data_IF_645500436289
#
_entry.id   IF_645500436289
#
_cell.length_a   1.000
_cell.length_b   1.000
_cell.length_c   1.000
_cell.angle_alpha   90.00
_cell.angle_beta   90.00
_cell.angle_gamma   90.00
#
_symmetry.space_group_name_H-M   'P 1'
#
loop_
_entity.id
_entity.type
_entity.pdbx_description
1 polymer ?
#
# COMPACT_ATOMS: atom_id res chain seq x y z
N UNK A 1 25.37 -44.72 -43.35
CA UNK A 1 25.08 -43.63 -44.81
C UNK A 1 24.98 -42.54 -43.91
N UNK A 2 25.76 -41.57 -44.40
CA UNK A 2 25.40 -39.96 -43.62
C UNK A 2 24.69 -39.45 -43.99
N UNK A 3 23.76 -38.39 -43.52
CA UNK A 3 25.25 -36.99 -43.04
C UNK A 3 24.27 -35.97 -42.18
N UNK A 4 25.01 -35.20 -41.83
CA UNK A 4 24.72 -34.31 -40.73
C UNK A 4 24.08 -33.41 -41.67
N UNK A 5 23.42 -32.21 -41.31
CA UNK A 5 23.34 -30.87 -41.41
C UNK A 5 22.93 -30.01 -40.56
N UNK A 6 24.26 -28.92 -40.16
CA UNK A 6 24.34 -28.00 -39.22
C UNK A 6 24.26 -26.83 -40.52
N UNK A 7 23.84 -25.78 -40.40
CA UNK A 7 23.54 -24.64 -40.34
C UNK A 7 23.64 -23.64 -39.48
N UNK A 8 24.88 -23.15 -39.90
CA UNK A 8 25.32 -22.03 -38.95
C UNK A 8 25.88 -20.65 -40.05
N UNK A 9 25.18 -19.63 -39.91
CA UNK A 9 25.72 -18.55 -40.30
C UNK A 9 25.52 -17.33 -39.92
N UNK A 10 26.62 -16.44 -38.93
CA UNK A 10 27.15 -15.46 -39.30
C UNK A 10 26.64 -14.04 -39.29
N UNK A 11 26.33 -13.54 -38.35
CA UNK A 11 27.52 -11.98 -37.97
C UNK A 11 27.15 -10.72 -39.10
N UNK A 12 26.87 -9.68 -38.94
CA UNK A 12 27.83 -8.26 -39.04
C UNK A 12 27.21 -7.34 -37.77
N UNK A 13 27.97 -7.10 -37.10
CA UNK A 13 28.90 -5.50 -36.85
C UNK A 13 29.20 -5.04 -38.02
N UNK A 14 28.66 -3.86 -38.14
CA UNK A 14 29.52 -2.58 -38.83
C UNK A 14 29.00 -1.41 -38.91
N UNK A 15 30.29 -0.20 -38.19
CA UNK A 15 30.11 0.84 -37.83
C UNK A 15 30.77 1.51 -39.00
N UNK A 16 30.07 3.12 -38.93
CA UNK A 16 30.94 4.38 -39.59
C UNK A 16 30.89 4.54 -41.18
N UNK A 17 30.70 5.85 -41.77
CA UNK A 17 31.39 6.72 -41.48
C UNK A 17 30.74 8.25 -42.45
N UNK A 18 30.96 9.23 -41.71
CA UNK A 18 30.78 10.63 -42.22
C UNK A 18 31.00 10.62 -43.88
N UNK A 19 30.35 11.65 -44.27
CA UNK A 19 30.79 12.59 -45.49
C UNK A 19 29.72 14.06 -45.79
N UNK A 20 30.34 15.00 -45.58
CA UNK A 20 30.29 16.56 -45.99
C UNK A 20 28.97 16.68 -47.08
N UNK A 21 28.26 17.63 -46.79
CA UNK A 21 27.50 18.26 -47.70
C UNK A 21 27.57 19.93 -47.44
N UNK A 22 27.55 20.76 -48.56
CA UNK A 22 28.10 21.98 -48.11
C UNK A 22 26.89 22.95 -48.21
N UNK A 23 26.92 24.37 -47.67
CA UNK A 23 26.10 25.47 -47.53
C UNK A 23 24.47 25.56 -48.13
N UNK A 24 24.11 25.94 -46.93
CA UNK A 24 23.38 27.97 -47.34
C UNK A 24 22.70 28.33 -45.83
N UNK A 25 23.70 29.54 -45.62
CA UNK A 25 23.01 30.14 -44.23
C UNK A 25 21.27 31.02 -44.64
N UNK A 26 20.16 30.85 -43.69
CA UNK A 26 19.35 31.65 -43.39
C UNK A 26 18.44 31.16 -42.07
N UNK A 27 17.94 32.12 -41.40
CA UNK A 27 17.89 32.73 -39.84
C UNK A 27 17.50 31.98 -38.57
N UNK A 28 18.49 31.75 -37.97
CA UNK A 28 18.02 31.64 -36.67
C UNK A 28 16.71 32.41 -36.14
N UNK A 29 15.62 31.36 -35.60
CA UNK A 29 14.66 31.77 -35.30
C UNK A 29 14.69 31.73 -33.52
N UNK A 30 15.16 33.17 -33.04
CA UNK A 30 14.69 33.31 -31.66
C UNK A 30 13.62 32.25 -31.08
N UNK A 31 14.32 31.04 -30.67
CA UNK A 31 13.47 30.38 -30.03
C UNK A 31 13.24 30.91 -28.31
N UNK A 32 12.34 31.44 -28.55
CA UNK A 32 11.92 32.23 -26.91
C UNK A 32 11.57 31.06 -25.93
N UNK A 33 12.46 30.71 -24.76
CA UNK A 33 12.06 30.22 -24.00
C UNK A 33 11.30 29.85 -22.77
N UNK A 34 10.19 29.02 -23.45
CA UNK A 34 9.23 29.32 -22.62
C UNK A 34 9.31 28.48 -21.33
N UNK A 35 9.36 29.57 -20.23
CA UNK A 35 10.06 29.14 -18.87
C UNK A 35 8.76 28.47 -18.61
N UNK A 36 8.61 27.07 -18.87
CA UNK A 36 7.80 26.07 -18.17
C UNK A 36 7.63 26.34 -16.93
N UNK A 37 7.12 27.05 -16.27
CA UNK A 37 6.83 26.89 -14.56
C UNK A 37 6.28 25.33 -14.31
N UNK A 38 7.08 25.00 -13.39
CA UNK A 38 6.64 23.78 -12.80
C UNK A 38 5.64 23.28 -12.47
N UNK A 39 4.88 22.22 -13.23
CA UNK A 39 3.75 21.59 -12.49
C UNK A 39 3.44 21.12 -11.24
N UNK A 40 2.68 21.80 -10.71
CA UNK A 40 2.93 21.55 -9.19
C UNK A 40 2.20 19.68 -9.06
N UNK A 41 3.28 19.34 -8.40
CA UNK A 41 3.26 17.87 -7.79
C UNK A 41 1.17 17.88 -7.76
N UNK A 42 1.01 16.91 -8.30
CA UNK A 42 -0.52 16.28 -7.54
C UNK A 42 -0.47 16.29 -6.34
N UNK A 43 -1.50 17.17 -5.83
CA UNK A 43 -1.43 17.22 -3.97
C UNK A 43 -1.32 15.17 -4.09
N UNK A 44 -0.90 14.56 -3.00
CA UNK A 44 -1.06 13.33 -2.35
C UNK A 44 -2.59 13.57 -2.05
N UNK A 45 -3.16 12.76 -2.49
CA UNK A 45 -4.85 12.25 -1.69
C UNK A 45 -4.70 11.81 -0.65
N UNK A 46 -4.70 12.76 0.59
CA UNK A 46 -5.15 12.97 1.73
C UNK A 46 -6.32 12.31 2.38
N UNK A 47 -6.13 11.19 2.51
CA UNK A 47 -7.64 10.46 2.22
C UNK A 47 -7.88 11.10 3.67
N UNK A 48 -9.20 11.45 3.84
CA UNK A 48 -9.70 11.74 4.64
C UNK A 48 -10.22 10.82 5.68
N UNK A 49 -9.75 10.56 6.87
CA UNK A 49 -9.81 9.35 7.43
C UNK A 49 -11.39 10.20 7.90
N UNK A 50 -12.42 8.98 8.03
CA UNK A 50 -13.93 9.20 8.38
C UNK A 50 -13.84 9.56 9.60
N UNK A 51 -15.04 10.50 9.95
CA UNK A 51 -15.38 11.05 11.56
C UNK A 51 -15.52 9.84 12.08
N UNK A 52 -14.44 9.35 12.72
CA UNK A 52 -15.11 8.07 13.71
C UNK A 52 -16.39 8.09 14.23
N UNK A 53 -17.08 6.60 13.96
CA UNK A 53 -18.58 6.04 14.76
C UNK A 53 -18.57 6.87 15.65
N UNK A 54 -19.69 6.85 16.79
CA UNK A 54 -19.90 7.76 17.69
C UNK A 54 -19.26 6.05 19.18
N UNK A 55 -18.97 6.77 19.62
CA UNK A 55 -18.20 6.40 20.94
C UNK A 55 -17.09 5.97 20.55
N UNK A 56 -16.26 6.00 19.86
CA UNK A 56 -14.71 5.38 19.44
C UNK A 56 -14.20 6.48 20.41
N UNK A 57 -12.64 6.07 20.48
CA UNK A 57 -12.05 6.25 21.87
C UNK A 57 -10.75 6.01 21.30
N UNK A 58 -10.04 7.59 21.43
CA UNK A 58 -7.96 7.53 20.89
C UNK A 58 -7.63 6.45 22.19
N UNK A 59 -7.18 4.76 22.09
CA UNK A 59 -5.74 4.66 23.40
C UNK A 59 -4.98 4.28 22.66
N UNK A 60 -4.10 5.22 23.70
CA UNK A 60 -2.30 4.76 23.46
C UNK A 60 -1.98 3.44 24.06
N UNK A 61 -1.64 1.93 22.82
CA UNK A 61 -1.51 1.21 23.45
C UNK A 61 0.46 0.62 22.76
N UNK A 62 0.62 -0.49 23.00
CA UNK A 62 2.29 -0.64 23.18
C UNK A 62 2.39 -2.00 22.12
N UNK A 63 3.14 -2.00 21.66
CA UNK A 63 3.66 -2.83 20.80
C UNK A 63 5.34 -3.77 20.93
N UNK A 64 5.82 -4.39 21.08
CA UNK A 64 7.02 -4.68 20.83
C UNK A 64 7.99 -3.18 22.14
N UNK A 65 7.19 -2.60 22.82
CA UNK A 65 8.32 -1.60 24.02
C UNK A 65 7.80 -0.10 22.99
N UNK A 66 7.03 -0.50 21.67
CA UNK A 66 7.10 1.10 20.81
C UNK A 66 5.91 1.35 21.28
N UNK A 67 4.96 2.12 21.56
CA UNK A 67 3.75 3.32 21.79
C UNK A 67 3.32 3.47 20.15
N UNK A 68 2.22 3.41 20.14
CA UNK A 68 1.48 3.56 19.10
C UNK A 68 -0.39 3.95 19.70
N UNK A 69 -1.24 5.14 18.43
CA UNK A 69 -2.67 5.13 18.97
C UNK A 69 -3.55 4.41 17.97
N UNK A 70 -4.36 3.78 18.72
CA UNK A 70 -5.47 3.51 17.79
C UNK A 70 -6.72 3.40 18.06
N UNK A 71 -7.83 3.87 17.70
CA UNK A 71 -9.12 3.81 17.93
C UNK A 71 -9.71 2.48 18.12
N UNK A 72 -10.44 2.41 19.34
CA UNK A 72 -11.43 1.02 19.82
C UNK A 72 -12.58 1.62 19.62
N UNK A 73 -13.44 0.53 19.79
CA UNK A 73 -15.24 0.57 19.49
C UNK A 73 -15.24 0.59 21.26
N UNK A 74 -16.33 1.67 21.83
CA UNK A 74 -16.49 1.66 23.17
C UNK A 74 -16.89 0.25 24.22
N UNK A 75 -16.84 -0.34 23.39
CA UNK A 75 -16.71 -1.99 24.01
C UNK A 75 -15.60 -2.49 23.50
N UNK A 76 -14.55 -2.97 23.80
CA UNK A 76 -13.82 -3.72 23.50
C UNK A 76 -12.73 -4.70 24.12
N UNK A 77 -12.15 -5.63 23.56
CA UNK A 77 -11.44 -6.86 24.69
C UNK A 77 -10.29 -6.53 23.75
N UNK A 78 -8.93 -6.21 24.22
CA UNK A 78 -7.34 -6.79 23.73
C UNK A 78 -6.76 -8.14 24.33
N UNK A 79 -6.69 -8.69 23.09
CA UNK A 79 -5.38 -10.03 23.57
C UNK A 79 -4.12 -9.70 23.23
N UNK A 80 -3.32 -9.37 23.24
CA UNK A 80 -1.70 -9.32 22.89
C UNK A 80 -0.97 -10.87 22.97
N UNK A 81 -0.69 -11.01 21.56
CA UNK A 81 0.14 -12.43 21.71
C UNK A 81 1.69 -12.22 22.78
N UNK A 82 1.98 -13.62 23.04
CA UNK A 82 2.91 -14.06 24.02
C UNK A 82 4.25 -13.18 23.56
N UNK A 83 4.26 -13.31 21.98
CA UNK A 83 5.79 -12.35 22.03
C UNK A 83 5.88 -10.93 21.75
N UNK A 84 4.42 -10.16 22.44
CA UNK A 84 4.61 -9.14 22.53
C UNK A 84 4.51 -7.96 21.61
N UNK A 85 4.38 -9.07 19.59
CA UNK A 85 4.54 -8.22 18.95
C UNK A 85 3.38 -7.94 18.03
N UNK A 86 1.87 -8.73 18.53
CA UNK A 86 1.19 -8.54 18.14
C UNK A 86 -0.39 -8.35 18.94
N UNK A 87 -1.41 -7.36 18.74
CA UNK A 87 -2.36 -7.15 19.45
C UNK A 87 -3.85 -7.07 18.75
N UNK A 88 -4.59 -8.16 18.90
CA UNK A 88 -6.17 -8.49 18.84
C UNK A 88 -7.13 -7.42 19.06
N UNK A 89 -7.82 -6.51 18.77
CA UNK A 89 -8.48 -5.74 19.39
C UNK A 89 -10.50 -6.48 18.90
N UNK A 90 -10.92 -7.22 19.90
CA UNK A 90 -12.12 -7.39 19.68
C UNK A 90 -13.48 -6.44 20.00
N UNK A 91 -13.99 -5.87 19.18
CA UNK A 91 -14.96 -5.40 19.11
C UNK A 91 -16.69 -5.40 18.78
N UNK A 92 -17.66 -4.45 18.96
CA UNK A 92 -18.66 -4.73 18.22
C UNK A 92 -19.00 -3.02 17.26
N UNK A 93 -19.57 -3.19 15.84
CA UNK A 93 -19.96 -1.62 15.81
C UNK A 93 -21.78 -2.10 15.57
N UNK A 94 -22.74 -1.55 15.55
CA UNK A 94 -24.36 -1.77 15.56
C UNK A 94 -24.87 -3.14 14.69
N UNK A 95 -24.69 -4.08 15.43
CA UNK A 95 -24.96 -5.28 14.79
C UNK A 95 -24.06 -6.48 13.92
N UNK A 96 -22.72 -5.87 14.00
CA UNK A 96 -21.60 -6.53 13.87
C UNK A 96 -20.77 -6.70 14.56
N UNK A 97 -20.06 -7.68 15.22
CA UNK A 97 -18.69 -8.04 15.73
C UNK A 97 -17.52 -7.78 14.71
N UNK A 98 -16.58 -7.20 15.45
CA UNK A 98 -15.27 -6.64 14.36
C UNK A 98 -14.07 -7.15 15.23
N UNK A 99 -13.07 -7.29 14.33
CA UNK A 99 -11.92 -7.79 14.86
C UNK A 99 -11.06 -7.03 14.21
N UNK A 100 -9.96 -6.90 14.84
CA UNK A 100 -8.79 -6.05 13.71
C UNK A 100 -7.57 -6.63 14.48
N UNK A 101 -6.34 -6.64 13.90
CA UNK A 101 -4.65 -6.68 14.24
C UNK A 101 -4.40 -5.77 14.14
N UNK A 102 -3.28 -5.07 15.22
CA UNK A 102 -2.27 -4.84 14.50
C UNK A 102 -0.57 -5.78 15.11
N UNK A 103 0.26 -5.43 14.01
CA UNK A 103 1.56 -6.09 14.51
C UNK A 103 2.51 -5.33 14.27
N UNK A 104 3.63 -5.09 14.88
CA UNK A 104 4.91 -4.54 14.83
C UNK A 104 5.91 -5.58 14.15
N UNK A 105 6.62 -5.39 13.36
CA UNK A 105 7.42 -5.31 11.90
C UNK A 105 8.94 -5.91 12.25
N UNK A 106 10.45 -6.57 12.84
CA UNK A 106 11.10 -6.43 12.99
C UNK A 106 11.64 -5.77 11.48
N UNK A 107 12.08 -4.05 11.20
CA UNK A 107 13.01 -4.35 9.96
C UNK A 107 14.39 -4.08 9.97
N UNK A 108 15.07 -4.34 9.32
CA UNK A 108 16.67 -4.47 9.34
C UNK A 108 17.00 -3.68 8.10
N UNK A 109 17.72 -3.00 8.47
CA UNK A 109 18.60 -2.10 7.42
C UNK A 109 18.88 -2.95 6.21
N UNK A 110 18.48 -2.99 4.77
CA UNK A 110 18.22 -3.80 3.61
C UNK A 110 17.39 -4.46 3.42
N UNK A 111 16.29 -5.09 4.34
CA UNK A 111 15.21 -5.52 4.00
C UNK A 111 14.14 -5.22 3.13
N UNK A 112 13.80 -5.45 1.99
CA UNK A 112 12.77 -5.28 0.86
C UNK A 112 11.97 -4.54 1.91
N UNK A 113 10.62 -3.63 0.72
CA UNK A 113 9.59 -3.44 1.53
C UNK A 113 8.51 -4.68 1.95
N UNK A 114 8.82 -4.49 3.74
CA UNK A 114 7.81 -5.58 3.87
C UNK A 114 6.38 -5.66 3.92
N UNK A 115 6.19 -6.34 2.56
CA UNK A 115 4.68 -7.37 2.76
C UNK A 115 4.60 -8.30 3.83
N UNK A 116 3.71 -7.74 5.35
CA UNK A 116 4.42 -8.83 6.41
C UNK A 116 3.72 -10.30 6.04
N UNK A 117 3.93 -11.04 6.31
CA UNK A 117 3.53 -12.70 6.58
C UNK A 117 2.01 -12.74 7.08
N UNK A 118 1.46 -12.46 7.59
CA UNK A 118 0.29 -12.28 8.19
C UNK A 118 -1.12 -10.91 7.61
N UNK A 119 -0.24 -10.87 6.29
CA UNK A 119 -1.30 -9.74 5.50
C UNK A 119 -1.23 -10.86 4.26
N UNK A 120 -2.31 -12.14 4.44
CA UNK A 120 -2.79 -12.72 3.28
C UNK A 120 -3.05 -11.84 2.11
N UNK A 121 -2.53 -11.15 1.28
CA UNK A 121 -2.92 -10.24 0.26
C UNK A 121 -3.27 -10.98 -1.05
N UNK A 122 -4.21 -11.43 -1.69
CA UNK A 122 -4.68 -12.39 -2.30
C UNK A 122 -4.21 -11.41 -4.01
N UNK A 123 -4.03 -11.73 -4.91
CA UNK A 123 -3.24 -11.44 -6.06
C UNK A 123 -4.11 -10.07 -6.69
N UNK A 124 -5.32 -10.07 -6.62
CA UNK A 124 -6.30 -9.31 -6.86
C UNK A 124 -6.63 -7.77 -5.96
N UNK A 125 -6.10 -7.92 -4.89
CA UNK A 125 -6.24 -6.85 -4.44
C UNK A 125 -5.60 -5.16 -4.94
N UNK A 126 -6.37 -4.38 -4.51
CA UNK A 126 -5.67 -3.21 -5.01
C UNK A 126 -4.80 -2.44 -3.84
N UNK A 127 -4.02 -2.14 -4.19
CA UNK A 127 -2.82 -1.73 -3.43
C UNK A 127 -2.52 -0.24 -3.70
N UNK A 128 -2.54 0.99 -2.75
CA UNK A 128 -2.05 2.41 -3.02
C UNK A 128 -0.80 2.51 -1.92
N UNK A 129 0.12 3.26 -2.49
CA UNK A 129 1.29 3.72 -2.05
C UNK A 129 0.58 5.00 -1.60
N UNK A 130 1.57 5.39 -0.40
CA UNK A 130 1.42 6.42 0.28
C UNK A 130 2.86 7.25 1.10
N UNK A 131 2.64 8.38 1.29
CA UNK A 131 4.24 9.18 1.86
C UNK A 131 4.43 8.30 3.51
N UNK A 132 3.80 7.18 3.78
CA UNK A 132 4.33 6.53 5.40
C UNK A 132 3.55 5.60 5.45
N UNK A 133 3.79 4.55 4.24
CA UNK A 133 3.49 3.57 3.84
C UNK A 133 2.25 2.96 2.83
N UNK A 134 1.70 2.01 2.76
CA UNK A 134 0.95 1.50 1.99
C UNK A 134 -0.60 1.18 2.64
N UNK A 135 -1.68 1.01 1.70
CA UNK A 135 -2.69 0.81 2.14
C UNK A 135 -3.05 -0.53 1.24
N UNK A 136 -4.05 -1.57 1.32
CA UNK A 136 -4.25 -2.85 0.61
C UNK A 136 -5.68 -3.23 0.74
N UNK A 137 -6.88 -3.29 -0.27
CA UNK A 137 -7.81 -3.42 -0.31
C UNK A 137 -8.23 -4.81 -1.11
N UNK A 138 -8.88 -5.91 -0.65
CA UNK A 138 -9.80 -6.53 -1.37
C UNK A 138 -11.03 -7.13 -1.24
N UNK A 139 -11.91 -7.25 -1.93
CA UNK A 139 -13.61 -7.50 -1.90
C UNK A 139 -13.60 -8.90 -2.58
N UNK A 140 -14.80 -9.78 -2.32
CA UNK A 140 -15.13 -10.35 -3.11
C UNK A 140 -16.73 -9.96 -3.18
N UNK A 141 -17.39 -9.72 -4.39
CA UNK A 141 -18.90 -9.98 -4.20
C UNK A 141 -19.74 -9.38 -3.31
N UNK A 142 -19.09 -8.46 -2.92
CA UNK A 142 -19.71 -7.79 -1.14
C UNK A 142 -20.25 -8.69 -0.35
N UNK A 143 -19.31 -9.55 -0.14
CA UNK A 143 -19.17 -10.96 0.74
C UNK A 143 -17.93 -10.85 1.89
N UNK A 144 -17.05 -10.53 1.32
CA UNK A 144 -15.43 -10.45 1.82
C UNK A 144 -15.08 -8.94 1.72
N UNK A 145 -14.21 -8.36 2.98
CA UNK A 145 -13.33 -7.35 2.75
C UNK A 145 -11.84 -8.12 3.24
N UNK A 146 -10.83 -7.80 2.84
CA UNK A 146 -9.66 -7.91 3.47
C UNK A 146 -9.16 -6.34 3.65
N UNK A 147 -9.11 -5.50 4.56
CA UNK A 147 -8.54 -4.37 4.66
C UNK A 147 -7.05 -4.51 5.35
N UNK A 148 -5.88 -3.73 4.71
CA UNK A 148 -4.89 -3.55 5.74
C UNK A 148 -3.98 -2.13 5.14
N UNK A 149 -3.55 -2.21 6.09
CA UNK A 149 -2.79 -0.53 6.33
C UNK A 149 -1.30 -0.78 7.40
N UNK A 150 -0.21 -0.49 6.41
CA UNK A 150 0.97 -0.47 6.80
C UNK A 150 1.75 1.08 7.43
N UNK A 151 2.50 1.21 8.23
CA UNK A 151 2.89 2.30 8.46
C UNK A 151 4.30 2.02 8.97
N UNK A 152 5.01 2.88 8.31
CA UNK A 152 6.57 2.76 8.14
C UNK A 152 7.12 3.50 9.06
N UNK A 153 6.70 4.82 9.87
CA UNK A 153 7.23 5.20 10.56
C UNK A 153 7.75 4.32 12.35
N UNK A 154 6.26 3.45 12.13
CA UNK A 154 6.60 2.57 12.84
C UNK A 154 6.26 0.61 13.10
N UNK A 155 6.87 0.76 11.15
CA UNK A 155 6.78 -0.43 11.02
C UNK A 155 5.38 -1.92 11.44
N UNK A 156 4.41 -0.61 11.80
CA UNK A 156 3.15 -1.11 12.31
C UNK A 156 2.19 -1.61 10.88
N UNK A 157 2.07 -2.83 11.28
CA UNK A 157 0.81 -3.26 10.03
C UNK A 157 -0.65 -3.30 11.07
N UNK A 158 -1.97 -2.54 10.24
CA UNK A 158 -3.36 -3.46 10.82
C UNK A 158 -4.25 -3.72 9.61
N UNK A 159 -4.57 -5.14 10.04
CA UNK A 159 -5.59 -5.82 9.30
C UNK A 159 -6.89 -6.40 10.18
N UNK A 160 -7.78 -5.92 8.75
CA UNK A 160 -8.96 -6.67 9.55
C UNK A 160 -9.35 -7.78 7.93
N UNK A 161 -10.17 -8.29 8.46
CA UNK A 161 -11.15 -9.41 7.69
C UNK A 161 -12.76 -9.39 8.25
N UNK A 162 -13.40 -9.26 7.12
CA UNK A 162 -14.39 -9.02 7.08
C UNK A 162 -15.37 -10.00 6.47
N UNK A 163 -16.46 -10.53 7.33
CA UNK A 163 -17.33 -11.73 6.17
C UNK A 163 -18.63 -11.62 6.54
N UNK A 164 -19.81 -11.37 5.67
CA UNK A 164 -21.17 -11.54 5.54
C UNK A 164 -21.52 -12.65 4.91
N UNK A 165 -22.87 -13.63 5.44
CA UNK A 165 -24.04 -14.02 4.87
C UNK A 165 -24.57 -13.58 3.66
N UNK A 166 -24.73 -11.97 3.89
CA UNK A 166 -25.52 -11.59 2.69
C UNK A 166 -24.60 -10.10 2.24
N UNK A 167 -24.94 -9.04 1.85
CA UNK A 167 -24.04 -7.87 1.55
C UNK A 167 -23.43 -7.59 2.56
N UNK A 168 -22.12 -7.04 2.89
CA UNK A 168 -21.08 -6.16 4.00
C UNK A 168 -21.75 -4.57 3.62
N UNK A 169 -22.57 -4.27 4.61
CA UNK A 169 -23.04 -2.98 5.12
C UNK A 169 -21.80 -1.86 4.74
N UNK A 170 -22.08 -0.91 4.02
CA UNK A 170 -20.90 0.36 3.85
C UNK A 170 -20.86 0.96 5.29
N UNK A 171 -21.22 0.67 6.51
CA UNK A 171 -21.19 1.48 7.35
C UNK A 171 -19.57 0.25 8.50
N UNK A 172 -20.04 -0.85 7.57
CA UNK A 172 -18.96 -2.04 8.05
C UNK A 172 -17.46 -2.06 7.78
N UNK A 173 -17.79 -1.64 6.58
CA UNK A 173 -16.57 -0.91 5.37
C UNK A 173 -16.23 -0.18 6.07
N UNK A 174 -16.38 1.22 6.52
CA UNK A 174 -15.81 2.43 6.91
C UNK A 174 -15.26 2.36 8.07
N UNK A 175 -16.02 1.24 9.46
CA UNK A 175 -15.44 0.91 10.03
C UNK A 175 -14.09 0.44 9.98
N UNK A 176 -14.21 -0.52 9.09
CA UNK A 176 -13.04 -1.81 8.97
C UNK A 176 -11.81 -0.48 8.45
N UNK A 177 -11.94 0.67 7.68
CA UNK A 177 -10.63 1.20 7.57
C UNK A 177 -10.84 2.40 8.35
N UNK A 178 -11.74 2.79 9.24
CA UNK A 178 -11.25 3.77 10.26
C UNK A 178 -10.14 3.11 11.25
N UNK A 179 -10.58 1.91 11.64
CA UNK A 179 -9.95 1.18 12.72
C UNK A 179 -8.44 0.89 12.19
N UNK A 180 -8.33 0.78 10.78
CA UNK A 180 -7.07 0.78 10.39
C UNK A 180 -6.24 2.13 9.87
N UNK A 181 -6.92 2.86 9.48
CA UNK A 181 -6.12 4.22 9.18
C UNK A 181 -5.75 4.96 10.25
N UNK A 182 -6.26 4.85 11.48
CA UNK A 182 -6.35 5.31 12.67
C UNK A 182 -4.70 4.99 13.34
N UNK A 183 -4.33 3.51 13.11
CA UNK A 183 -2.93 3.45 13.60
C UNK A 183 -1.61 4.45 13.51
N UNK A 184 -0.88 4.67 14.64
CA UNK A 184 0.43 5.97 14.48
C UNK A 184 0.61 5.44 15.42
#
# INVERSE_FOLDING_TARGET
>A
MHLALRITLCSSLSLFALACGEEADAPTPETAAASAEPAAEPAEPTRQIPPLPEGWTDEAMTLDGQAYHVHVPPTHRVETSPDGKRQSIYGEVPGYPFYFTVQHHEVREGDDPVTPDFVFMPEEATTTETSWGWTSEHREEDHTLTYATYFEEGHLTCKVDLSSRDALQQAWIEAAHAACDSVR
#
